data_IF_244594230851
#
_entry.id   IF_244594230851
#
_cell.length_a   1.000
_cell.length_b   1.000
_cell.length_c   1.000
_cell.angle_alpha   90.00
_cell.angle_beta   90.00
_cell.angle_gamma   90.00
#
_symmetry.space_group_name_H-M   'P 1'
#
loop_
_entity.id
_entity.type
_entity.pdbx_description
1 polymer ?
#
# COMPACT_ATOMS: atom_id res chain seq x y z
N UNK A 1 -25.14 -6.73 -14.92
CA UNK A 1 -24.24 -7.07 -13.36
C UNK A 1 -22.86 -5.68 -13.00
N UNK A 2 -23.35 -5.12 -12.07
CA UNK A 2 -22.42 -3.77 -12.02
C UNK A 2 -20.88 -4.43 -11.38
N UNK A 3 -19.83 -4.22 -11.53
CA UNK A 3 -18.47 -4.32 -11.04
C UNK A 3 -18.44 -4.77 -9.83
N UNK A 4 -18.16 -5.56 -9.54
CA UNK A 4 -18.33 -5.75 -7.56
C UNK A 4 -16.79 -5.29 -7.57
N UNK A 5 -16.39 -4.36 -6.39
CA UNK A 5 -15.25 -3.86 -5.60
C UNK A 5 -14.97 -4.34 -4.64
N UNK A 6 -13.74 -4.28 -4.05
CA UNK A 6 -13.31 -5.38 -2.41
C UNK A 6 -14.24 -4.91 -1.71
N UNK A 7 -14.11 -3.39 -1.60
CA UNK A 7 -15.15 -2.85 -1.05
C UNK A 7 -16.81 -3.02 -0.53
N UNK A 8 -17.39 -3.25 -1.54
CA UNK A 8 -18.68 -4.16 -1.19
C UNK A 8 -18.90 -5.74 -0.98
N UNK A 9 -17.59 -6.39 -1.01
CA UNK A 9 -17.11 -7.53 -0.77
C UNK A 9 -16.89 -7.50 1.14
N UNK A 10 -16.94 -6.34 1.42
CA UNK A 10 -16.48 -6.37 2.75
C UNK A 10 -17.75 -5.80 3.75
N UNK A 11 -19.02 -5.93 3.52
CA UNK A 11 -20.08 -6.12 3.91
C UNK A 11 -20.88 -7.65 4.12
N UNK A 12 -19.93 -8.39 3.07
CA UNK A 12 -20.49 -9.91 3.27
C UNK A 12 -19.88 -10.79 4.46
N UNK A 13 -20.63 -11.29 4.89
CA UNK A 13 -20.53 -12.19 6.01
C UNK A 13 -19.61 -13.78 6.38
N UNK A 14 -19.30 -13.67 4.99
CA UNK A 14 -18.53 -15.26 4.79
C UNK A 14 -17.63 -14.57 3.70
N UNK A 15 -16.14 -14.94 3.84
CA UNK A 15 -15.08 -15.30 2.94
C UNK A 15 -15.17 -15.94 2.37
N UNK A 16 -15.40 -15.36 0.53
CA UNK A 16 -14.77 -16.51 -0.44
C UNK A 16 -13.80 -16.99 -0.80
N UNK A 17 -13.84 -18.42 -0.86
CA UNK A 17 -12.66 -19.22 -1.44
C UNK A 17 -11.74 -18.57 -2.05
N UNK A 18 -11.68 -17.52 -2.99
CA UNK A 18 -10.84 -17.05 -3.83
C UNK A 18 -9.80 -16.44 -2.80
N UNK A 19 -10.23 -16.14 -1.81
CA UNK A 19 -9.78 -14.91 -0.78
C UNK A 19 -8.82 -15.65 0.17
N UNK A 20 -9.12 -17.09 0.55
CA UNK A 20 -8.41 -18.08 0.92
C UNK A 20 -7.10 -18.47 0.66
N UNK A 21 -6.19 -18.24 1.30
CA UNK A 21 -4.77 -18.61 0.63
C UNK A 21 -4.50 -19.94 0.79
N UNK A 22 -3.36 -20.89 0.08
CA UNK A 22 -3.49 -22.12 0.31
C UNK A 22 -2.74 -22.38 1.65
N UNK A 23 -2.51 -23.97 2.35
CA UNK A 23 -2.06 -24.26 3.31
C UNK A 23 -0.65 -23.43 3.69
N UNK A 24 0.47 -24.21 2.74
CA UNK A 24 1.49 -23.55 2.58
C UNK A 24 2.13 -21.68 2.49
N UNK A 25 1.07 -21.01 1.80
CA UNK A 25 1.13 -19.78 2.09
C UNK A 25 0.16 -18.81 3.23
N UNK A 26 0.08 -19.81 4.30
CA UNK A 26 -0.49 -19.12 5.26
C UNK A 26 0.76 -18.52 5.94
N UNK A 27 0.47 -17.52 7.41
CA UNK A 27 1.36 -17.31 8.03
C UNK A 27 1.87 -18.37 9.16
N UNK A 28 3.04 -18.42 9.17
CA UNK A 28 3.53 -19.47 10.35
C UNK A 28 3.89 -19.30 11.56
N UNK A 29 3.85 -17.57 11.64
CA UNK A 29 4.23 -17.29 13.16
C UNK A 29 2.77 -16.33 13.25
N UNK A 30 3.10 -16.64 14.85
CA UNK A 30 1.96 -15.60 16.09
C UNK A 30 1.45 -14.58 15.34
N UNK A 31 0.49 -14.04 15.24
CA UNK A 31 -0.02 -13.04 14.84
C UNK A 31 -0.22 -11.34 15.93
N UNK A 32 0.21 -12.24 17.07
CA UNK A 32 0.48 -11.36 18.50
C UNK A 32 2.07 -10.89 18.83
N UNK A 33 2.73 -11.51 17.80
CA UNK A 33 4.29 -11.15 18.80
C UNK A 33 5.08 -10.45 17.26
N UNK A 34 5.12 -9.22 17.77
CA UNK A 34 5.58 -7.78 16.94
C UNK A 34 7.07 -7.52 17.31
N UNK A 35 8.23 -7.30 16.52
CA UNK A 35 9.16 -6.59 16.66
C UNK A 35 9.59 -5.35 16.67
N UNK A 36 9.48 -4.30 17.40
CA UNK A 36 9.82 -3.00 17.30
C UNK A 36 11.00 -2.89 16.60
N UNK A 37 11.75 -3.49 15.85
CA UNK A 37 13.17 -3.28 15.48
C UNK A 37 13.41 -2.81 14.25
N UNK A 38 12.74 -2.22 13.74
CA UNK A 38 12.37 -1.84 12.39
C UNK A 38 13.37 -0.40 12.65
N UNK A 39 14.11 -0.11 11.66
CA UNK A 39 15.22 1.09 11.97
C UNK A 39 14.73 2.33 11.92
N UNK A 40 14.09 3.28 13.13
CA UNK A 40 13.91 4.85 12.48
C UNK A 40 15.15 6.02 12.25
N UNK A 41 15.36 6.67 11.05
CA UNK A 41 16.30 7.09 10.69
C UNK A 41 15.79 8.71 10.74
N UNK A 42 16.44 9.84 11.68
CA UNK A 42 16.26 11.21 11.39
C UNK A 42 17.14 11.30 10.80
N UNK A 43 16.83 12.20 9.45
CA UNK A 43 17.20 13.38 8.41
C UNK A 43 17.47 14.55 8.49
N UNK A 44 17.35 15.03 9.96
CA UNK A 44 17.93 16.26 10.22
C UNK A 44 19.28 16.38 9.98
N UNK A 45 19.18 17.73 9.24
CA UNK A 45 20.80 18.50 9.45
C UNK A 45 21.50 17.47 7.84
N UNK A 46 20.70 16.70 7.44
CA UNK A 46 21.32 16.41 6.16
C UNK A 46 22.21 16.81 4.83
N UNK A 47 21.07 18.30 4.53
CA UNK A 47 21.68 19.23 3.58
C UNK A 47 22.53 20.20 4.04
N UNK A 48 23.15 20.11 5.11
CA UNK A 48 24.08 21.02 6.27
C UNK A 48 25.39 20.52 5.91
N UNK A 49 25.36 19.03 5.20
CA UNK A 49 26.75 19.04 4.80
C UNK A 49 27.67 18.08 5.29
N UNK A 50 28.84 18.04 5.64
CA UNK A 50 29.88 17.40 6.70
C UNK A 50 29.68 15.95 7.22
N UNK A 51 29.84 15.85 8.41
CA UNK A 51 30.34 14.27 9.22
C UNK A 51 28.67 14.22 9.02
N UNK A 52 27.31 15.28 9.34
CA UNK A 52 26.28 14.41 9.84
C UNK A 52 25.70 14.02 8.36
N UNK A 53 25.83 14.36 7.48
CA UNK A 53 25.43 13.49 6.33
C UNK A 53 26.31 11.93 6.16
N UNK A 54 27.77 12.19 6.54
CA UNK A 54 27.82 11.13 6.66
C UNK A 54 27.57 10.33 7.65
N UNK A 55 27.11 10.31 8.62
CA UNK A 55 26.87 9.48 9.48
C UNK A 55 25.51 8.99 9.24
N UNK A 56 24.68 10.10 8.93
CA UNK A 56 23.07 9.54 7.80
C UNK A 56 22.87 8.61 7.18
N UNK A 57 23.77 8.88 5.95
CA UNK A 57 24.61 7.85 4.88
C UNK A 57 24.61 6.45 5.47
N UNK A 58 25.12 6.21 6.53
CA UNK A 58 26.03 5.34 6.76
C UNK A 58 24.57 4.58 7.56
N UNK A 59 23.60 5.38 8.76
CA UNK A 59 23.13 4.58 8.87
C UNK A 59 21.85 3.99 8.27
N UNK A 60 21.36 5.01 6.78
CA UNK A 60 20.58 4.08 5.74
C UNK A 60 20.94 3.19 4.50
N UNK A 61 22.36 3.20 4.58
CA UNK A 61 22.81 2.01 4.03
C UNK A 61 23.18 0.62 5.24
N UNK A 62 23.47 0.44 6.68
CA UNK A 62 23.31 -0.16 7.42
C UNK A 62 21.76 -1.15 7.64
N UNK A 63 20.69 0.03 7.63
CA UNK A 63 19.18 -0.14 7.16
C UNK A 63 19.03 -1.06 6.14
N UNK A 64 19.50 -0.67 5.03
CA UNK A 64 18.86 -1.43 3.74
C UNK A 64 19.67 -2.71 4.24
N UNK A 65 21.16 -3.44 4.50
CA UNK A 65 21.97 -4.17 4.17
C UNK A 65 21.03 -5.36 5.16
N UNK A 66 20.67 -4.64 6.47
CA UNK A 66 20.67 -5.74 7.55
C UNK A 66 19.05 -5.63 7.68
N UNK A 67 17.99 -4.71 7.22
CA UNK A 67 15.98 -4.72 7.13
C UNK A 67 16.03 -4.73 5.65
N UNK A 68 16.05 -3.85 4.94
CA UNK A 68 15.53 -3.70 3.43
C UNK A 68 14.69 -2.97 3.36
N UNK A 69 14.16 -2.40 4.88
CA UNK A 69 13.52 -1.61 5.07
C UNK A 69 13.43 -0.55 6.86
N UNK A 70 13.08 0.96 6.22
CA UNK A 70 13.16 1.67 7.51
C UNK A 70 12.15 2.36 7.58
N UNK A 71 12.19 3.86 9.05
CA UNK A 71 11.27 4.83 8.88
C UNK A 71 12.11 5.85 8.93
N UNK A 72 11.81 7.01 8.04
CA UNK A 72 12.42 8.57 7.85
C UNK A 72 11.57 9.15 8.72
N UNK A 73 12.35 10.06 9.77
CA UNK A 73 11.62 11.35 10.22
C UNK A 73 12.38 12.52 10.24
N UNK A 74 11.76 13.45 10.80
CA UNK A 74 12.60 15.11 10.34
C UNK A 74 12.55 15.03 8.52
N UNK A 75 12.14 14.47 7.44
CA UNK A 75 12.26 14.96 6.01
C UNK A 75 12.06 16.19 6.03
N UNK A 76 11.51 17.35 6.56
CA UNK A 76 10.92 18.42 6.17
C UNK A 76 9.64 18.49 5.87
N UNK A 77 8.90 17.36 4.74
CA UNK A 77 7.51 17.06 4.46
C UNK A 77 6.70 17.87 5.38
N UNK A 78 5.48 18.90 4.69
CA UNK A 78 4.80 19.02 6.02
C UNK A 78 3.78 18.28 6.83
N UNK A 79 3.81 18.50 7.46
CA UNK A 79 2.50 17.30 8.44
C UNK A 79 1.28 17.34 8.06
N UNK A 80 0.73 19.20 7.52
CA UNK A 80 -0.20 19.33 7.36
C UNK A 80 -0.80 18.89 5.74
N UNK A 81 0.45 18.41 5.09
CA UNK A 81 0.25 18.36 3.52
C UNK A 81 0.09 16.63 3.62
N UNK A 82 0.87 16.09 4.29
CA UNK A 82 0.72 14.74 4.71
C UNK A 82 -0.93 13.95 5.33
N UNK A 83 -1.07 15.05 5.93
CA UNK A 83 -2.47 15.00 6.43
C UNK A 83 -3.55 14.83 5.66
N UNK A 84 -3.82 15.98 4.49
CA UNK A 84 -4.23 16.12 3.71
C UNK A 84 -4.39 15.20 2.64
N UNK A 85 -3.46 14.51 1.93
CA UNK A 85 -3.21 13.75 1.42
C UNK A 85 -4.20 12.19 1.53
N UNK A 86 -3.58 12.15 3.15
CA UNK A 86 -4.14 11.04 3.36
C UNK A 86 -5.75 10.66 3.69
N UNK A 87 -6.47 12.59 3.87
CA UNK A 87 -7.82 12.40 3.89
C UNK A 87 -8.31 12.28 2.56
N UNK A 88 -7.62 12.82 1.62
CA UNK A 88 -7.98 12.74 0.01
C UNK A 88 -7.90 11.89 -0.81
N UNK A 89 -7.18 10.40 -0.23
CA UNK A 89 -7.15 9.29 -0.38
C UNK A 89 -8.52 8.01 0.09
N UNK A 90 -8.59 8.05 1.34
CA UNK A 90 -9.77 8.00 1.98
C UNK A 90 -11.35 8.51 1.30
N UNK A 91 -11.23 9.81 1.02
CA UNK A 91 -12.29 10.71 0.90
C UNK A 91 -12.30 9.81 -1.39
N UNK A 92 -11.67 9.45 -1.85
CA UNK A 92 -11.22 8.93 -3.10
C UNK A 92 -12.26 7.00 -3.01
N UNK A 93 -11.57 6.70 -1.99
CA UNK A 93 -12.20 5.52 -1.73
C UNK A 93 -12.99 5.21 -1.61
N UNK A 94 -13.59 6.11 -0.43
CA UNK A 94 -15.24 6.17 -0.28
C UNK A 94 -16.12 6.72 -1.18
N UNK A 95 -15.62 6.83 -2.12
CA UNK A 95 -16.82 7.00 -3.49
C UNK A 95 -17.14 5.39 -3.99
N UNK A 96 -18.53 5.77 -4.17
CA UNK A 96 -19.44 4.85 -5.05
C UNK A 96 -18.48 4.30 -6.32
N UNK A 97 -18.37 2.99 -6.78
CA UNK A 97 -17.65 2.33 -7.59
C UNK A 97 -17.75 2.83 -8.64
N UNK A 98 -18.59 3.19 -9.08
CA UNK A 98 -18.76 3.66 -10.62
C UNK A 98 -18.09 4.80 -10.62
N UNK A 99 -17.75 5.64 -10.20
CA UNK A 99 -16.48 7.12 -10.02
C UNK A 99 -15.26 6.72 -10.04
N UNK A 100 -14.80 5.58 -9.08
CA UNK A 100 -13.98 4.87 -9.09
C UNK A 100 -13.30 4.27 -10.32
N UNK A 101 -14.31 3.74 -10.72
CA UNK A 101 -13.65 2.92 -12.42
C UNK A 101 -13.47 3.86 -13.17
N UNK A 102 -13.84 5.64 -13.08
CA UNK A 102 -13.72 6.06 -14.33
C UNK A 102 -12.67 6.17 -14.28
N UNK A 103 -11.67 6.05 -13.80
CA UNK A 103 -10.27 6.15 -13.71
C UNK A 103 -9.41 4.49 -13.74
N UNK A 104 -10.23 3.79 -14.40
CA UNK A 104 -9.72 2.01 -14.74
C UNK A 104 -8.20 2.20 -15.87
N UNK A 105 -7.53 1.61 -14.71
CA UNK A 105 -5.98 1.05 -15.36
C UNK A 105 -6.32 0.09 -16.90
N UNK A 106 -7.49 -0.13 -17.63
CA UNK A 106 -7.39 -1.40 -18.61
C UNK A 106 -7.21 -0.28 -19.68
N UNK A 107 -6.64 -0.96 -21.06
CA UNK A 107 -5.99 -0.93 -22.15
C UNK A 107 -5.03 -0.12 -21.95
N UNK A 108 -3.51 -0.58 -21.19
CA UNK A 108 -2.35 0.13 -21.49
C UNK A 108 -2.12 0.95 -20.92
N UNK A 109 -3.08 1.98 -20.04
CA UNK A 109 -2.86 2.88 -19.24
C UNK A 109 -1.97 2.61 -18.00
N UNK A 110 -1.20 3.46 -18.23
CA UNK A 110 0.03 3.98 -17.13
C UNK A 110 -0.12 4.36 -15.47
N UNK A 111 -1.68 4.53 -14.98
CA UNK A 111 -1.72 4.78 -13.68
C UNK A 111 -3.19 4.88 -14.03
N UNK A 112 -4.29 4.38 -12.56
CA UNK A 112 -4.82 5.00 -12.52
C UNK A 112 -5.47 3.73 -11.47
N UNK A 113 -6.90 3.47 -11.09
CA UNK A 113 -7.79 2.60 -10.21
C UNK A 113 -7.67 0.81 -10.81
N UNK A 114 -7.08 -0.25 -10.15
CA UNK A 114 -7.28 -1.52 -10.39
C UNK A 114 -8.23 -2.02 -9.44
N UNK A 115 -9.03 -2.97 -10.34
CA UNK A 115 -10.23 -3.66 -9.64
C UNK A 115 -9.26 -5.36 -9.34
N UNK A 116 -9.48 -6.28 -8.09
CA UNK A 116 -8.36 -6.91 -7.32
C UNK A 116 -8.50 -8.18 -8.58
N UNK A 117 -7.42 -8.61 -9.00
CA UNK A 117 -7.44 -10.18 -9.98
C UNK A 117 -8.26 -10.99 -9.76
N UNK A 118 -8.75 -11.23 -8.21
CA UNK A 118 -9.60 -12.15 -7.99
C UNK A 118 -11.20 -11.67 -8.59
N UNK A 119 -11.53 -10.37 -8.63
CA UNK A 119 -12.35 -9.96 -8.58
C UNK A 119 -12.62 -9.98 -10.18
N UNK A 120 -11.42 -9.81 -11.01
CA UNK A 120 -11.59 -9.94 -12.69
C UNK A 120 -11.99 -11.20 -13.28
N UNK A 121 -11.42 -12.47 -12.42
CA UNK A 121 -11.97 -13.76 -12.99
C UNK A 121 -13.62 -13.45 -13.85
N UNK A 122 -14.32 -12.92 -12.90
CA UNK A 122 -15.87 -12.73 -13.70
C UNK A 122 -15.97 -11.52 -14.62
N UNK A 123 -15.25 -10.37 -14.59
CA UNK A 123 -15.06 -9.35 -15.83
C UNK A 123 -14.41 -10.09 -17.00
N UNK A 124 -13.33 -11.19 -17.27
CA UNK A 124 -12.76 -11.23 -18.49
C UNK A 124 -13.71 -12.23 -19.01
N UNK A 125 -14.70 -12.99 -18.16
CA UNK A 125 -15.68 -13.96 -18.99
C UNK A 125 -16.69 -12.76 -19.69
N UNK A 126 -16.75 -11.93 -19.47
CA UNK A 126 -17.77 -10.91 -20.13
C UNK A 126 -16.99 -10.44 -21.37
N UNK A 127 -15.95 -10.55 -21.60
CA UNK A 127 -15.82 -10.45 -22.73
C UNK A 127 -14.84 -11.16 -23.94
N UNK A 128 -15.22 -12.64 -23.78
CA UNK A 128 -14.77 -13.64 -24.44
C UNK A 128 -16.41 -14.17 -24.96
N UNK A 129 -17.29 -13.96 -24.43
CA UNK A 129 -18.84 -14.42 -24.91
C UNK A 129 -19.59 -13.28 -25.88
#
# INVERSE_FOLDING_TARGET
>A
MAPSTLTALAEEKTLQASFVRDEDERPKVAYNHFSNEIPVISIAGMDDGGEKRGEICSKIVKACEEWGVFQIVDHGVDAKLVSEMATLAKEFFALPPEEKLRFDMTGGKKGGFIVSSHLQVYLLLRFVF
#
